data_IF_176592302031
#
_entry.id   IF_176592302031
#
_cell.length_a   1.000
_cell.length_b   1.000
_cell.length_c   1.000
_cell.angle_alpha   90.00
_cell.angle_beta   90.00
_cell.angle_gamma   90.00
#
_symmetry.space_group_name_H-M   'P 1'
#
loop_
_entity.id
_entity.type
_entity.pdbx_description
1 polymer ?
#
# COMPACT_ATOMS: atom_id res chain seq x y z
N UNK A 1 0.00 -4.80 -0.56
CA UNK A 1 -0.13 -3.58 -1.20
C UNK A 1 0.96 -2.47 -0.85
N UNK A 2 1.80 -2.01 -1.23
CA UNK A 2 2.96 -0.83 -1.06
C UNK A 2 2.53 0.54 -1.23
N UNK A 3 2.04 1.67 0.10
CA UNK A 3 1.96 2.88 0.15
C UNK A 3 2.48 3.88 -0.27
N UNK A 4 2.92 4.22 -1.59
CA UNK A 4 3.97 5.08 -1.79
C UNK A 4 3.79 6.81 -1.53
N UNK A 5 4.00 6.76 -0.59
CA UNK A 5 3.96 8.15 -0.04
C UNK A 5 4.51 9.32 -1.03
N UNK A 6 3.84 10.58 -0.75
CA UNK A 6 4.16 11.95 -1.15
C UNK A 6 5.55 12.84 -0.82
N UNK A 7 6.27 13.22 -1.08
CA UNK A 7 7.71 13.82 -0.26
C UNK A 7 7.21 14.56 0.85
N UNK A 8 8.17 14.66 1.50
CA UNK A 8 7.62 15.39 3.31
C UNK A 8 6.73 14.15 4.01
N UNK A 9 6.75 12.98 3.94
CA UNK A 9 5.96 12.08 4.88
C UNK A 9 6.44 10.92 5.02
N UNK A 10 7.99 11.61 5.42
CA UNK A 10 9.26 9.99 5.78
C UNK A 10 8.75 9.90 7.37
N UNK A 11 8.15 10.70 8.21
CA UNK A 11 7.76 9.63 9.22
C UNK A 11 6.49 9.12 9.24
N UNK A 12 6.67 8.56 8.18
CA UNK A 12 5.16 7.22 7.88
C UNK A 12 5.87 6.14 7.75
N UNK A 13 7.39 6.61 7.01
CA UNK A 13 8.46 5.18 6.50
C UNK A 13 8.64 4.55 7.59
N UNK A 14 8.93 2.91 7.56
CA UNK A 14 9.67 2.26 8.40
C UNK A 14 10.85 1.96 8.17
N UNK A 15 11.71 2.62 9.44
CA UNK A 15 12.93 2.34 9.22
C UNK A 15 14.22 0.92 9.81
N UNK A 16 14.24 0.20 8.45
CA UNK A 16 14.78 -1.17 9.38
C UNK A 16 15.64 -0.91 10.26
N UNK A 17 15.55 -2.26 11.10
CA UNK A 17 16.77 -2.08 12.65
C UNK A 17 17.79 -2.03 12.06
N UNK A 18 18.53 -2.88 10.56
CA UNK A 18 19.37 -3.08 9.98
C UNK A 18 20.17 -1.92 9.44
N UNK A 19 19.20 -1.11 9.02
CA UNK A 19 19.95 0.04 8.21
C UNK A 19 19.38 1.57 8.51
N UNK A 20 19.85 2.67 8.04
CA UNK A 20 18.90 3.72 8.57
C UNK A 20 18.42 3.86 7.34
N UNK A 21 18.09 2.97 6.42
CA UNK A 21 17.32 3.11 5.21
C UNK A 21 15.62 3.03 6.03
N UNK A 22 14.98 4.06 4.93
CA UNK A 22 13.30 4.17 5.15
C UNK A 22 12.38 3.89 4.20
N UNK A 23 11.71 2.92 4.24
CA UNK A 23 10.84 2.07 3.01
C UNK A 23 9.55 2.50 3.69
N UNK A 24 8.42 2.69 1.85
CA UNK A 24 7.43 2.76 2.16
C UNK A 24 6.42 2.16 3.00
N UNK A 25 5.71 2.28 3.71
CA UNK A 25 4.36 1.38 4.09
C UNK A 25 3.98 0.01 3.11
N UNK A 26 3.75 -0.76 3.83
CA UNK A 26 2.97 -2.13 3.18
C UNK A 26 2.00 -2.66 3.98
N UNK A 27 0.89 -2.76 3.27
CA UNK A 27 -0.28 -3.45 3.96
C UNK A 27 -0.49 -4.65 3.04
N UNK A 28 -0.84 -5.50 4.16
CA UNK A 28 -1.81 -6.93 3.49
C UNK A 28 -2.97 -6.81 3.14
N UNK A 29 -3.89 -7.20 2.23
CA UNK A 29 -5.13 -7.25 1.99
C UNK A 29 -6.24 -8.28 2.83
N UNK A 30 -6.93 -8.32 4.25
CA UNK A 30 -7.61 -9.00 4.79
C UNK A 30 -8.59 -9.54 4.35
N UNK A 31 -8.55 -8.83 3.25
CA UNK A 31 -9.68 -10.04 1.91
C UNK A 31 -8.72 -10.81 1.40
N UNK A 32 -7.56 -11.53 1.55
CA UNK A 32 -6.97 -12.72 1.04
C UNK A 32 -7.38 -13.77 0.82
N UNK A 33 -8.51 -13.64 1.60
CA UNK A 33 -8.79 -15.75 1.76
C UNK A 33 -10.55 -15.75 1.58
N UNK A 34 -10.57 -14.00 1.17
CA UNK A 34 -12.19 -13.87 0.45
C UNK A 34 -12.32 -14.31 -0.75
N UNK A 35 -13.31 -14.77 -1.81
CA UNK A 35 -13.22 -15.87 -2.78
C UNK A 35 -13.66 -14.65 -3.77
N UNK A 36 -13.60 -13.34 -3.24
CA UNK A 36 -14.02 -11.98 -4.11
C UNK A 36 -11.88 -11.78 -5.41
N UNK A 37 -12.59 -11.20 -6.54
CA UNK A 37 -11.40 -11.06 -7.26
C UNK A 37 -10.67 -10.33 -6.89
N UNK A 38 -9.45 -10.35 -7.57
CA UNK A 38 -8.13 -9.16 -6.95
C UNK A 38 -8.25 -8.02 -7.60
N UNK A 39 -9.18 -7.18 -8.07
CA UNK A 39 -9.78 -6.09 -8.21
C UNK A 39 -10.71 -5.13 -7.33
N UNK A 40 -11.96 -6.09 -7.28
CA UNK A 40 -13.07 -5.50 -6.07
C UNK A 40 -11.99 -5.07 -4.88
N UNK A 41 -11.04 -6.48 -4.31
CA UNK A 41 -10.33 -6.37 -2.78
C UNK A 41 -9.08 -5.12 -3.46
N UNK A 42 -8.95 -4.69 -4.40
CA UNK A 42 -8.13 -3.84 -4.34
C UNK A 42 -8.98 -2.27 -4.20
N UNK A 43 -10.06 -2.38 -4.68
CA UNK A 43 -10.71 -1.02 -4.55
C UNK A 43 -11.50 -0.97 -3.37
N UNK A 44 -11.73 -2.20 -2.30
CA UNK A 44 -12.22 -1.85 -0.92
C UNK A 44 -10.58 -1.43 -0.40
N UNK A 45 -9.67 -1.58 -0.57
CA UNK A 45 -8.44 -1.49 0.15
C UNK A 45 -8.21 0.17 -0.05
N UNK A 46 -8.50 0.75 -1.68
CA UNK A 46 -8.57 1.93 -1.82
C UNK A 46 -9.38 2.67 -0.82
N UNK A 47 -10.43 2.52 -1.03
CA UNK A 47 -11.42 2.90 -0.06
C UNK A 47 -10.92 3.31 1.56
N UNK A 48 -10.41 2.24 1.79
CA UNK A 48 -9.97 1.66 3.34
C UNK A 48 -8.50 2.80 3.44
N UNK A 49 -7.80 3.18 2.74
CA UNK A 49 -7.21 3.98 2.43
C UNK A 49 -6.81 5.45 2.34
N UNK A 50 -7.98 5.77 1.98
CA UNK A 50 -8.68 7.11 1.66
C UNK A 50 -9.33 7.55 3.12
N UNK A 51 -9.84 6.79 3.90
CA UNK A 51 -10.07 7.14 5.36
C UNK A 51 -9.52 6.60 6.46
N UNK A 52 -8.40 6.17 5.96
CA UNK A 52 -7.46 6.05 7.19
C UNK A 52 -6.85 7.52 7.31
N UNK A 53 -7.27 8.44 8.61
CA UNK A 53 -6.49 9.42 9.32
C UNK A 53 -5.13 9.34 9.18
N UNK A 54 -3.97 8.48 9.26
CA UNK A 54 -2.89 8.22 9.29
C UNK A 54 -2.26 8.57 8.41
N UNK A 55 -2.92 8.10 6.74
CA UNK A 55 -2.39 8.11 5.32
C UNK A 55 -3.46 8.95 4.48
N UNK A 56 -4.49 9.66 5.04
CA UNK A 56 -5.19 10.02 3.70
C UNK A 56 -4.68 11.16 3.38
N UNK A 57 -4.68 11.43 2.29
CA UNK A 57 -3.71 12.51 1.27
C UNK A 57 -2.31 12.85 1.15
N UNK A 58 -1.51 11.62 2.15
CA UNK A 58 -0.29 11.35 2.06
C UNK A 58 0.18 10.63 0.94
N UNK A 59 -0.55 9.75 0.39
CA UNK A 59 -0.07 8.60 -0.36
C UNK A 59 -0.46 9.61 -1.87
N UNK A 60 1.05 9.33 -3.01
CA UNK A 60 1.02 9.39 -3.92
C UNK A 60 0.42 8.56 -5.08
N UNK A 61 0.72 7.18 -4.73
CA UNK A 61 -0.18 6.20 -5.16
C UNK A 61 0.02 4.67 -4.52
N UNK A 62 -0.66 4.02 -4.84
CA UNK A 62 -0.87 2.93 -3.99
C UNK A 62 -0.48 1.53 -5.31
N UNK A 63 0.28 0.68 -4.93
CA UNK A 63 0.74 -0.68 -5.83
C UNK A 63 0.42 -1.95 -5.21
N UNK A 64 -0.60 -2.73 -6.21
CA UNK A 64 -1.03 -3.48 -5.87
C UNK A 64 -0.20 -5.09 -6.38
N UNK A 65 0.31 -6.15 -5.32
CA UNK A 65 1.18 -7.06 -5.91
C UNK A 65 0.44 -8.43 -5.43
N UNK A 66 0.41 -9.74 -6.15
CA UNK A 66 0.13 -11.03 -5.63
C UNK A 66 1.40 -11.56 -5.05
N UNK A 67 0.84 -12.46 -3.55
CA UNK A 67 1.71 -12.91 -2.97
C UNK A 67 2.18 -14.48 -3.34
N UNK A 68 3.53 -13.66 -3.27
CA UNK A 68 4.43 -14.92 -3.88
C UNK A 68 5.12 -14.35 -5.38
N UNK A 69 4.70 -13.58 -6.13
CA UNK A 69 5.12 -12.75 -6.95
C UNK A 69 4.81 -11.00 -6.65
N UNK A 70 6.21 -10.49 -6.42
CA UNK A 70 6.20 -9.27 -6.50
C UNK A 70 7.22 -8.42 -6.82
N UNK A 71 7.50 -8.68 -8.29
CA UNK A 71 8.39 -8.36 -9.44
C UNK A 71 7.72 -7.11 -10.06
N UNK A 72 6.57 -7.66 -9.86
CA UNK A 72 5.70 -6.29 -10.71
C UNK A 72 4.29 -5.93 -9.74
N UNK A 73 3.67 -4.61 -9.64
CA UNK A 73 2.27 -4.64 -9.66
C UNK A 73 1.16 -5.16 -10.53
N UNK A 74 0.29 -5.93 -10.38
CA UNK A 74 -0.45 -6.02 -11.30
C UNK A 74 -1.69 -4.65 -11.37
N UNK A 75 -1.80 -3.89 -10.15
CA UNK A 75 -2.38 -2.63 -10.21
C UNK A 75 -1.70 -1.71 -9.34
N UNK A 76 -1.68 -0.66 -10.27
CA UNK A 76 -1.91 1.03 -10.05
C UNK A 76 -2.34 1.88 -9.42
N UNK A 77 -2.74 2.99 -8.74
CA UNK A 77 -3.59 3.45 -8.44
C UNK A 77 -3.19 4.65 -8.32
N UNK A 78 -3.17 6.03 -8.68
CA UNK A 78 -2.93 7.09 -8.27
C UNK A 78 -4.16 7.81 -7.35
N UNK A 79 -3.38 8.14 -6.25
CA UNK A 79 -4.57 9.20 -5.03
C UNK A 79 -4.12 10.82 -5.09
#
# INVERSE_FOLDING_TARGET
MMLMLKNGNDELKFKSPSSDKLFNPVWYSYLKFNRYDEERIAAKMVERVQMNSKYAGKIQQLQFYRNGDRSQPFKIVRL
#
